data_IF_784444079966
#
_entry.id   IF_784444079966
#
_cell.length_a   1.000
_cell.length_b   1.000
_cell.length_c   1.000
_cell.angle_alpha   90.00
_cell.angle_beta   90.00
_cell.angle_gamma   90.00
#
_symmetry.space_group_name_H-M   'P 1'
#
loop_
_entity.id
_entity.type
_entity.pdbx_description
1 polymer ?
#
# COMPACT_ATOMS: atom_id res chain seq x y z
N UNK A 1 35.18 -24.03 72.91
CA UNK A 1 35.58 -23.91 71.62
C UNK A 1 34.22 -23.95 70.56
N UNK A 2 33.85 -22.59 70.44
CA UNK A 2 33.00 -22.02 70.01
C UNK A 2 32.82 -22.22 68.43
N UNK A 3 31.93 -23.18 67.44
CA UNK A 3 32.30 -22.48 66.11
C UNK A 3 30.92 -21.71 66.12
N UNK A 4 31.16 -20.52 65.12
CA UNK A 4 29.59 -19.87 64.95
C UNK A 4 29.77 -19.68 63.03
N UNK A 5 28.92 -20.47 62.91
CA UNK A 5 28.14 -20.40 61.89
C UNK A 5 27.57 -19.07 61.51
N UNK A 6 28.18 -18.69 60.31
CA UNK A 6 27.73 -17.91 59.64
C UNK A 6 26.49 -18.11 58.80
N UNK A 7 25.17 -17.86 58.41
CA UNK A 7 24.43 -17.84 57.50
C UNK A 7 24.31 -16.76 56.21
N UNK A 8 24.89 -16.65 55.57
CA UNK A 8 24.95 -15.75 54.63
C UNK A 8 23.47 -15.82 53.36
N UNK A 9 22.47 -14.79 54.06
CA UNK A 9 21.34 -14.56 53.15
C UNK A 9 21.41 -14.09 51.72
N UNK A 10 21.41 -14.49 50.62
CA UNK A 10 21.76 -14.25 49.42
C UNK A 10 20.23 -13.47 48.89
N UNK A 11 20.35 -12.40 49.32
CA UNK A 11 18.61 -11.31 48.58
C UNK A 11 19.09 -11.09 47.35
N UNK A 12 18.76 -12.17 46.37
CA UNK A 12 18.40 -12.02 44.92
C UNK A 12 17.09 -11.19 44.92
N UNK A 13 17.35 -9.89 44.17
CA UNK A 13 16.64 -8.60 43.41
C UNK A 13 16.16 -9.30 42.30
N UNK A 14 15.08 -9.31 42.37
CA UNK A 14 14.67 -9.70 40.94
C UNK A 14 14.16 -8.06 40.17
N UNK A 15 14.89 -7.66 39.12
CA UNK A 15 15.09 -6.96 38.49
C UNK A 15 14.02 -7.24 37.59
N UNK A 16 12.46 -6.93 37.22
CA UNK A 16 12.10 -6.59 36.73
C UNK A 16 11.99 -5.83 35.80
N UNK A 17 12.15 -6.35 34.57
CA UNK A 17 12.48 -5.22 33.66
C UNK A 17 11.15 -4.96 33.05
N UNK A 18 9.90 -4.06 33.07
CA UNK A 18 9.13 -3.81 32.17
C UNK A 18 10.03 -3.51 30.92
N UNK A 19 9.74 -4.29 30.14
CA UNK A 19 9.63 -3.80 28.51
C UNK A 19 8.64 -3.38 28.36
N UNK A 20 9.01 -1.55 28.10
CA UNK A 20 7.39 -1.64 27.08
C UNK A 20 7.73 -1.37 25.99
N UNK A 21 6.57 -2.71 25.73
CA UNK A 21 6.53 -2.17 24.04
C UNK A 21 5.70 -0.99 23.71
N UNK A 22 7.00 0.04 23.38
CA UNK A 22 6.36 0.80 22.73
C UNK A 22 4.65 0.59 21.41
N UNK A 23 4.07 0.60 21.66
CA UNK A 23 3.40 0.20 20.67
C UNK A 23 3.58 1.24 19.40
N UNK A 24 4.10 0.90 18.29
CA UNK A 24 4.92 1.43 17.13
C UNK A 24 3.13 2.38 16.72
N UNK A 25 3.16 3.78 16.75
CA UNK A 25 2.59 4.85 16.17
C UNK A 25 1.52 3.89 14.94
N UNK A 26 0.17 3.76 15.02
CA UNK A 26 -0.20 3.42 13.77
C UNK A 26 0.19 4.30 12.35
N UNK A 27 0.63 4.28 11.48
CA UNK A 27 0.76 5.15 10.37
C UNK A 27 -0.12 5.53 10.02
N UNK A 28 -0.31 6.99 9.73
CA UNK A 28 -1.86 7.72 9.40
C UNK A 28 -1.86 7.57 8.20
N UNK A 29 -2.67 6.60 7.36
CA UNK A 29 -2.90 6.41 5.94
C UNK A 29 -2.76 8.19 5.23
N UNK A 30 -2.11 8.63 3.88
CA UNK A 30 -2.53 9.77 3.44
C UNK A 30 -3.49 9.73 2.74
N UNK A 31 -3.77 11.31 2.29
CA UNK A 31 -4.78 10.99 1.43
C UNK A 31 -4.62 11.82 0.12
N UNK A 32 -5.55 11.52 -1.11
CA UNK A 32 -5.24 12.75 -2.22
C UNK A 32 -6.78 12.62 -2.74
N UNK A 33 -6.89 14.30 -3.08
CA UNK A 33 -8.10 14.46 -3.89
C UNK A 33 -8.23 14.17 -5.29
N UNK A 34 -8.31 13.24 -6.45
CA UNK A 34 -8.34 13.26 -7.68
C UNK A 34 -9.78 13.85 -8.15
N UNK A 35 -9.20 15.47 -8.73
CA UNK A 35 -10.60 15.66 -9.81
C UNK A 35 -10.70 15.65 -10.75
N UNK A 36 -12.31 15.79 -11.35
CA UNK A 36 -12.41 15.53 -12.55
C UNK A 36 -11.64 16.34 -13.06
N UNK A 37 -11.53 15.63 -14.40
CA UNK A 37 -11.02 16.47 -15.88
C UNK A 37 -12.20 16.41 -17.09
N UNK A 38 -12.10 17.21 -17.73
CA UNK A 38 -12.71 17.18 -19.45
C UNK A 38 -12.08 17.65 -20.47
N UNK A 39 -10.64 17.59 -20.05
CA UNK A 39 -9.85 17.72 -21.22
C UNK A 39 -8.89 16.59 -21.08
N UNK A 40 -9.23 15.68 -22.52
CA UNK A 40 -8.32 14.20 -22.82
C UNK A 40 -7.03 14.50 -23.10
N UNK A 41 -6.33 13.55 -21.86
CA UNK A 41 -4.94 13.38 -21.96
C UNK A 41 -4.40 12.15 -22.91
N UNK A 42 -3.29 12.63 -23.25
CA UNK A 42 -2.32 12.19 -24.57
C UNK A 42 -1.14 11.01 -23.62
N UNK A 43 -1.52 9.88 -23.72
CA UNK A 43 -0.93 9.08 -22.76
C UNK A 43 0.60 8.40 -23.32
N UNK A 44 1.86 9.64 -23.96
CA UNK A 44 2.60 9.62 -24.84
C UNK A 44 3.89 9.79 -23.78
N UNK A 45 3.97 9.87 -22.94
CA UNK A 45 5.66 9.88 -21.90
C UNK A 45 6.07 11.24 -21.54
N UNK A 46 4.66 12.32 -22.31
CA UNK A 46 5.55 13.97 -22.48
C UNK A 46 4.54 14.11 -21.34
N UNK A 47 5.21 15.20 -20.77
CA UNK A 47 3.93 16.05 -19.35
C UNK A 47 3.68 16.74 -19.92
N UNK A 48 3.22 17.36 -21.41
CA UNK A 48 2.74 18.69 -21.96
C UNK A 48 1.50 19.20 -21.52
N UNK A 49 0.25 17.97 -21.30
CA UNK A 49 -1.28 18.71 -20.95
C UNK A 49 -0.89 19.98 -20.30
N UNK A 50 -1.36 21.27 -20.05
CA UNK A 50 -1.17 21.82 -19.36
C UNK A 50 -2.39 21.77 -18.03
N UNK A 51 -3.57 20.52 -18.07
CA UNK A 51 -3.94 20.39 -16.98
C UNK A 51 -3.46 19.66 -16.33
N UNK A 52 -2.06 18.98 -16.10
CA UNK A 52 -1.24 18.78 -15.16
C UNK A 52 -0.27 19.95 -14.33
N UNK A 53 -0.45 21.11 -14.89
CA UNK A 53 0.02 22.28 -14.04
C UNK A 53 -1.24 22.80 -12.94
N UNK A 54 -2.07 22.69 -13.50
CA UNK A 54 -3.41 22.66 -12.12
C UNK A 54 -3.41 21.70 -11.07
N UNK A 55 -2.68 20.18 -11.29
CA UNK A 55 -3.28 19.51 -10.13
C UNK A 55 -1.75 19.55 -9.02
N UNK A 56 -1.28 18.94 -8.13
CA UNK A 56 -1.05 19.34 -6.89
C UNK A 56 -0.19 17.84 -7.17
N UNK A 57 1.42 18.07 -6.78
CA UNK A 57 2.20 16.64 -6.97
C UNK A 57 1.69 16.19 -5.03
N UNK A 58 1.53 15.03 -4.93
CA UNK A 58 1.50 14.06 -3.80
C UNK A 58 2.70 14.47 -2.94
N UNK A 59 2.73 14.34 -1.78
CA UNK A 59 3.87 14.15 -0.84
C UNK A 59 5.30 13.31 -1.57
N UNK A 60 6.46 13.49 -1.64
CA UNK A 60 7.18 12.64 -2.02
C UNK A 60 6.93 10.83 -1.18
N UNK A 61 7.56 10.00 -1.99
CA UNK A 61 7.25 8.46 -1.31
C UNK A 61 8.15 8.68 0.15
N UNK A 62 8.17 7.84 0.56
CA UNK A 62 9.03 7.15 2.07
C UNK A 62 9.45 5.86 1.93
N UNK A 63 10.18 5.10 2.33
CA UNK A 63 10.20 3.81 2.95
C UNK A 63 8.81 3.20 3.26
N UNK A 64 8.70 1.84 3.10
CA UNK A 64 7.28 1.23 3.06
C UNK A 64 7.40 1.02 5.09
N UNK A 65 8.30 1.21 5.72
CA UNK A 65 7.81 1.47 7.15
C UNK A 65 7.76 2.89 7.80
N UNK A 66 7.71 3.97 6.55
CA UNK A 66 7.32 5.28 7.11
C UNK A 66 8.65 5.44 7.99
N UNK A 67 9.91 5.29 8.01
CA UNK A 67 11.49 5.58 8.70
C UNK A 67 12.19 6.64 8.38
N UNK A 68 12.45 5.64 6.91
CA UNK A 68 13.95 6.61 6.29
C UNK A 68 13.36 7.16 4.96
N UNK A 69 13.75 8.53 4.53
CA UNK A 69 13.64 9.11 3.31
C UNK A 69 14.72 8.13 2.07
N UNK A 70 13.67 7.95 1.07
CA UNK A 70 14.71 7.24 -0.42
C UNK A 70 15.26 8.21 -0.89
N UNK A 71 16.49 7.36 -1.42
CA UNK A 71 17.59 8.06 -1.95
C UNK A 71 17.13 8.52 -3.04
N UNK A 72 15.98 8.36 -3.95
CA UNK A 72 15.35 9.29 -4.94
C UNK A 72 14.03 9.35 -4.77
N UNK A 73 13.90 10.23 -5.21
CA UNK A 73 12.67 10.84 -4.87
C UNK A 73 11.31 10.79 -5.64
N UNK A 74 10.06 10.20 -5.49
CA UNK A 74 9.10 9.72 -6.56
C UNK A 74 7.66 10.59 -5.90
N UNK A 75 6.99 11.39 -6.43
CA UNK A 75 6.11 11.87 -6.58
C UNK A 75 4.83 11.36 -7.66
N UNK A 76 3.60 11.38 -7.52
CA UNK A 76 2.73 11.39 -8.27
C UNK A 76 1.78 12.63 -8.22
N UNK A 77 0.83 12.28 -9.07
CA UNK A 77 -0.70 13.29 -9.60
C UNK A 77 -1.62 12.64 -9.82
N UNK A 78 -2.76 12.73 -9.87
CA UNK A 78 -3.95 12.15 -10.40
C UNK A 78 -5.35 12.68 -10.96
N UNK A 79 -5.99 12.58 -11.65
CA UNK A 79 -6.83 13.03 -12.42
C UNK A 79 -7.75 11.75 -12.55
N UNK A 80 -9.19 12.38 -13.31
CA UNK A 80 -10.36 11.52 -13.50
C UNK A 80 -11.33 11.90 -14.60
N UNK A 81 -11.76 10.91 -15.59
CA UNK A 81 -12.70 11.91 -16.24
C UNK A 81 -13.75 10.22 -16.34
N UNK A 82 -15.12 10.43 -16.89
CA UNK A 82 -15.75 9.29 -17.52
C UNK A 82 -15.44 7.95 -17.62
N UNK A 83 -14.13 7.96 -18.68
CA UNK A 83 -13.50 6.73 -19.02
C UNK A 83 -12.38 6.09 -18.20
N UNK A 84 -11.93 7.18 -17.53
CA UNK A 84 -10.37 6.84 -17.23
C UNK A 84 -9.60 7.16 -15.75
N UNK A 85 -9.18 6.44 -14.71
CA UNK A 85 -8.45 6.97 -13.72
C UNK A 85 -6.74 6.67 -14.26
N UNK A 86 -6.67 8.44 -14.73
CA UNK A 86 -5.51 9.60 -14.67
C UNK A 86 -4.31 9.51 -13.68
N UNK A 87 -3.05 8.33 -14.01
CA UNK A 87 -2.02 8.45 -12.97
C UNK A 87 -0.68 9.32 -13.86
N UNK A 88 0.10 9.86 -13.11
CA UNK A 88 1.44 11.01 -13.55
C UNK A 88 2.43 10.58 -12.59
N UNK A 89 3.24 9.74 -12.51
CA UNK A 89 4.01 9.64 -11.75
C UNK A 89 5.82 10.20 -12.27
N UNK A 90 6.78 11.04 -11.10
CA UNK A 90 7.88 11.55 -11.33
C UNK A 90 9.09 11.34 -10.85
N UNK A 91 9.67 10.07 -11.26
CA UNK A 91 10.65 9.34 -10.92
C UNK A 91 12.31 9.37 -11.08
N UNK A 92 13.02 9.79 -9.94
CA UNK A 92 14.07 10.37 -10.12
C UNK A 92 14.82 8.84 -9.99
N UNK A 93 15.87 9.14 -11.12
CA UNK A 93 16.57 8.31 -10.57
C UNK A 93 18.19 8.44 -11.57
N UNK A 94 19.41 7.84 -11.11
CA UNK A 94 20.87 8.44 -11.95
C UNK A 94 20.94 6.95 -12.75
N UNK A 95 20.66 5.65 -12.75
CA UNK A 95 20.80 5.05 -13.65
C UNK A 95 19.82 4.13 -14.14
N UNK A 96 19.37 4.76 -15.06
CA UNK A 96 17.50 4.26 -15.58
C UNK A 96 17.91 2.68 -16.59
N UNK A 97 17.40 1.48 -15.79
CA UNK A 97 18.08 0.35 -16.17
C UNK A 97 16.29 -0.15 -16.10
N UNK A 98 16.12 -1.61 -17.52
CA UNK A 98 15.24 -2.36 -17.01
C UNK A 98 15.70 -3.38 -18.36
N UNK A 99 15.45 -4.57 -18.18
CA UNK A 99 16.09 -5.83 -18.82
C UNK A 99 14.70 -6.99 -19.12
N UNK A 100 14.04 -6.59 -18.07
CA UNK A 100 12.50 -7.72 -18.80
C UNK A 100 11.56 -7.09 -19.53
N UNK A 101 11.30 -7.52 -20.86
CA UNK A 101 10.53 -7.21 -21.80
C UNK A 101 9.57 -7.86 -22.23
N UNK A 102 9.24 -9.04 -21.32
CA UNK A 102 7.93 -9.92 -21.55
C UNK A 102 6.95 -9.44 -20.48
N UNK A 103 5.45 -9.14 -21.40
CA UNK A 103 4.35 -9.18 -20.31
C UNK A 103 4.26 -10.48 -19.36
N UNK A 104 3.63 -9.82 -18.39
CA UNK A 104 3.18 -10.67 -17.33
C UNK A 104 4.28 -11.62 -16.25
N UNK A 105 5.68 -11.07 -16.83
CA UNK A 105 6.72 -11.37 -16.18
C UNK A 105 7.05 -10.76 -14.76
N UNK A 106 7.65 -11.16 -13.91
CA UNK A 106 7.92 -10.71 -12.46
C UNK A 106 8.71 -9.27 -12.28
N UNK A 107 7.92 -8.11 -12.68
CA UNK A 107 8.60 -7.12 -12.97
C UNK A 107 9.38 -7.00 -11.62
N UNK A 108 8.81 -6.70 -10.25
CA UNK A 108 9.53 -6.12 -9.28
C UNK A 108 11.25 -6.47 -9.53
N UNK A 109 11.28 -6.97 -10.29
CA UNK A 109 12.98 -7.90 -10.54
C UNK A 109 13.66 -7.33 -10.90
N UNK A 110 13.00 -6.26 -12.03
CA UNK A 110 13.77 -4.67 -12.74
C UNK A 110 13.13 -3.56 -11.20
N UNK A 111 13.91 -2.17 -11.78
CA UNK A 111 13.39 -1.33 -10.96
C UNK A 111 12.14 -0.72 -11.55
N UNK A 112 10.94 -0.47 -10.88
CA UNK A 112 9.63 -0.44 -11.51
C UNK A 112 8.81 0.74 -10.55
N UNK A 113 7.70 0.78 -11.56
CA UNK A 113 6.19 1.82 -10.63
C UNK A 113 5.21 0.83 -10.31
N UNK A 114 4.62 0.67 -9.21
CA UNK A 114 3.83 -0.35 -9.20
C UNK A 114 2.22 0.91 -8.75
N UNK A 115 0.90 0.12 -8.87
CA UNK A 115 -0.34 0.97 -8.28
C UNK A 115 -1.13 -0.41 -7.74
N UNK A 116 -1.55 0.15 -6.76
CA UNK A 116 -2.23 -1.02 -6.11
C UNK A 116 -3.66 -0.03 -5.44
N UNK A 117 -4.67 -1.01 -5.83
CA UNK A 117 -6.10 -0.30 -5.72
C UNK A 117 -7.20 -1.76 -5.21
N UNK A 118 -7.99 -0.96 -3.98
CA UNK A 118 -8.95 -1.73 -3.41
C UNK A 118 -10.03 -0.73 -3.25
N UNK A 119 -10.94 -1.19 -5.00
CA UNK A 119 -12.11 0.00 -4.63
C UNK A 119 -12.75 0.17 -3.80
N UNK A 120 -13.53 -1.09 -2.36
CA UNK A 120 -14.49 -0.44 -1.80
C UNK A 120 -13.88 -0.98 -0.52
N UNK A 121 -12.24 -1.12 -0.10
CA UNK A 121 -11.72 -0.95 0.85
C UNK A 121 -11.68 -2.28 1.83
N UNK A 122 -12.21 -3.60 1.36
CA UNK A 122 -12.82 -4.60 1.73
C UNK A 122 -10.95 -5.72 1.92
N UNK A 123 -10.08 -5.22 1.65
CA UNK A 123 -9.15 -5.67 1.41
C UNK A 123 -8.91 -7.25 0.59
N UNK A 124 -10.05 -7.06 -0.03
CA UNK A 124 -10.46 -8.44 -1.22
C UNK A 124 -10.51 -8.08 -2.63
N UNK A 125 -10.44 -8.63 -3.34
CA UNK A 125 -10.85 -8.75 -4.98
C UNK A 125 -9.96 -7.23 -5.15
N UNK A 126 -8.56 -7.13 -4.67
CA UNK A 126 -7.84 -5.64 -5.27
C UNK A 126 -6.83 -6.34 -6.27
N UNK A 127 -6.19 -4.86 -7.15
CA UNK A 127 -5.48 -5.25 -8.22
C UNK A 127 -4.20 -4.46 -7.84
N UNK A 128 -3.34 -5.58 -8.97
CA UNK A 128 -1.51 -4.55 -8.74
C UNK A 128 -1.29 -3.97 -10.51
N UNK A 129 -0.62 -3.54 -10.69
CA UNK A 129 -0.03 -2.97 -11.90
C UNK A 129 1.10 -2.73 -11.39
N UNK A 130 2.19 -3.18 -12.04
CA UNK A 130 3.58 -3.06 -12.18
C UNK A 130 4.56 -2.74 -13.26
N UNK A 131 4.99 -1.56 -13.64
CA UNK A 131 5.79 -1.39 -15.03
C UNK A 131 7.20 -0.90 -14.95
N UNK A 132 7.81 -1.05 -15.22
CA UNK A 132 9.30 -0.94 -15.63
C UNK A 132 9.48 0.18 -17.01
N UNK A 133 10.73 0.58 -16.71
CA UNK A 133 11.29 1.73 -17.68
C UNK A 133 11.26 1.55 -19.22
N UNK A 134 10.84 -0.07 -19.62
CA UNK A 134 10.85 -0.15 -21.10
C UNK A 134 8.95 -0.74 -21.09
N UNK A 135 8.73 0.12 -20.11
CA UNK A 135 6.85 -0.19 -20.45
C UNK A 135 6.40 -1.07 -20.53
N UNK A 136 7.15 -2.76 -20.11
CA UNK A 136 6.73 -3.53 -19.68
C UNK A 136 5.87 -3.70 -18.37
N UNK A 137 4.35 -4.27 -18.66
CA UNK A 137 3.75 -4.66 -17.71
C UNK A 137 3.76 -5.68 -17.03
N UNK A 138 3.22 -6.19 -15.91
CA UNK A 138 2.55 -7.20 -14.95
C UNK A 138 1.17 -6.91 -14.26
N UNK A 139 0.07 -6.92 -14.35
CA UNK A 139 -1.31 -6.44 -14.35
C UNK A 139 -1.90 -7.86 -13.94
N UNK A 140 -1.92 -7.84 -12.38
CA UNK A 140 -3.02 -8.94 -11.32
C UNK A 140 -4.08 -8.41 -10.77
N UNK A 141 -4.80 -9.75 -10.15
CA UNK A 141 -6.38 -9.82 -9.70
C UNK A 141 -5.65 -10.47 -8.54
N UNK A 142 -5.76 -9.80 -7.47
CA UNK A 142 -6.04 -10.69 -6.04
C UNK A 142 -6.94 -10.82 -5.56
N UNK A 143 -7.76 -11.83 -4.80
CA UNK A 143 -8.46 -12.57 -4.21
C UNK A 143 -8.52 -12.19 -2.94
N UNK A 144 -7.23 -11.96 -2.30
CA UNK A 144 -6.99 -11.27 -1.14
C UNK A 144 -5.74 -11.38 -0.69
N UNK A 145 -5.12 -10.82 0.16
CA UNK A 145 -3.78 -10.84 0.92
C UNK A 145 -3.13 -12.20 0.27
N UNK A 146 -2.14 -12.20 -0.30
CA UNK A 146 -1.25 -13.47 -0.61
C UNK A 146 -0.66 -14.24 0.54
N UNK A 147 -0.82 -13.16 1.56
CA UNK A 147 -0.05 -13.68 2.96
C UNK A 147 -0.96 -14.87 3.70
N UNK A 148 -2.30 -14.28 3.27
CA UNK A 148 -3.40 -14.99 4.16
C UNK A 148 -3.47 -16.48 3.69
N UNK A 149 -4.37 -16.82 4.26
CA UNK A 149 -4.24 -18.51 4.18
C UNK A 149 -5.69 -18.67 2.78
N UNK A 150 -5.25 -19.69 1.32
CA UNK A 150 -5.75 -19.90 0.66
C UNK A 150 -6.20 -18.42 -0.18
N UNK A 151 -5.03 -17.90 -0.45
CA UNK A 151 -5.10 -16.49 -1.48
C UNK A 151 -4.69 -17.22 -2.81
N UNK A 152 -5.82 -16.80 -3.58
CA UNK A 152 -5.51 -16.75 -5.14
C UNK A 152 -4.81 -15.35 -5.65
N UNK A 153 -4.00 -15.79 -6.95
CA UNK A 153 -3.61 -14.54 -7.73
C UNK A 153 -3.57 -14.59 -9.22
N UNK A 154 -4.45 -14.05 -9.70
CA UNK A 154 -4.18 -14.38 -11.28
C UNK A 154 -3.32 -13.51 -11.92
N UNK A 155 -2.55 -14.16 -12.13
CA UNK A 155 -1.50 -13.50 -12.92
C UNK A 155 -1.43 -13.27 -15.11
N UNK A 156 -2.76 -14.14 -15.38
CA UNK A 156 -3.19 -13.52 -16.36
C UNK A 156 -4.44 -12.74 -16.54
N UNK A 157 -4.37 -11.94 -15.44
CA UNK A 157 -5.89 -11.07 -16.07
C UNK A 157 -5.01 -9.97 -16.35
N UNK A 158 -6.34 -9.11 -17.45
CA UNK A 158 -5.32 -8.27 -17.96
C UNK A 158 -6.29 -7.27 -18.04
N UNK A 159 -5.67 -5.75 -17.79
CA UNK A 159 -6.33 -4.85 -18.22
C UNK A 159 -6.94 -4.42 -19.61
N UNK A 160 -7.71 -4.97 -19.94
CA UNK A 160 -8.35 -4.44 -21.35
C UNK A 160 -8.30 -2.69 -21.57
N UNK A 161 -7.68 -2.34 -22.40
CA UNK A 161 -7.79 -1.27 -22.75
C UNK A 161 -6.87 0.38 -22.28
N UNK A 162 -6.32 -0.68 -21.16
CA UNK A 162 -5.18 0.26 -20.36
C UNK A 162 -4.03 0.55 -20.93
N UNK A 163 -3.59 2.24 -21.28
CA UNK A 163 -2.52 3.32 -21.83
C UNK A 163 -1.62 3.29 -20.56
N UNK A 164 -0.51 3.45 -21.14
CA UNK A 164 1.18 3.74 -20.03
C UNK A 164 1.44 3.70 -21.72
N UNK A 165 2.60 4.93 -20.90
CA UNK A 165 3.71 5.56 -21.83
C UNK A 165 5.03 5.53 -20.36
N UNK A 166 6.15 5.71 -21.14
CA UNK A 166 7.16 5.85 -20.37
C UNK A 166 7.91 7.11 -20.77
N UNK A 167 8.59 7.80 -20.18
CA UNK A 167 9.26 9.28 -20.98
C UNK A 167 10.87 9.15 -19.96
N UNK A 168 11.55 9.16 -20.46
CA UNK A 168 13.22 9.15 -20.23
C UNK A 168 13.79 10.19 -20.03
N UNK A 169 14.09 10.74 -19.04
CA UNK A 169 14.94 11.68 -18.55
C UNK A 169 16.64 11.44 -18.78
N UNK A 170 16.94 10.75 -19.78
CA UNK A 170 18.22 10.45 -19.28
C UNK A 170 18.27 9.56 -20.45
N UNK A 171 18.93 8.64 -20.27
CA UNK A 171 19.35 6.98 -21.40
C UNK A 171 18.92 5.93 -20.79
N UNK A 172 17.94 5.23 -21.11
CA UNK A 172 17.69 3.46 -20.81
C UNK A 172 18.79 2.57 -21.28
N UNK A 173 19.28 2.04 -19.76
CA UNK A 173 20.66 1.38 -20.25
C UNK A 173 21.87 1.30 -20.46
N UNK A 174 22.40 2.49 -20.04
CA UNK A 174 23.42 3.26 -20.92
C UNK A 174 24.49 3.47 -19.86
N UNK A 175 25.34 2.90 -19.26
CA UNK A 175 26.18 3.20 -17.93
C UNK A 175 27.20 4.27 -17.74
N UNK A 176 27.30 5.10 -19.00
CA UNK A 176 28.52 6.05 -19.25
C UNK A 176 27.94 7.17 -18.96
N UNK A 177 26.55 7.18 -18.43
CA UNK A 177 25.76 8.86 -18.29
C UNK A 177 25.23 8.88 -16.82
N UNK A 178 24.68 9.86 -16.77
CA UNK A 178 23.84 10.05 -14.83
C UNK A 178 22.90 10.37 -15.59
N UNK A 179 21.66 9.89 -15.28
CA UNK A 179 20.04 9.94 -15.64
C UNK A 179 19.72 11.10 -14.35
N UNK A 180 18.19 11.56 -15.11
CA UNK A 180 18.01 12.77 -14.34
C UNK A 180 16.08 11.91 -13.24
N UNK A 181 16.16 10.88 -14.27
CA UNK A 181 14.75 9.59 -14.08
C UNK A 181 13.96 9.59 -15.25
N UNK A 182 13.08 9.08 -14.94
CA UNK A 182 11.88 8.90 -15.58
C UNK A 182 10.22 9.52 -15.10
N UNK A 183 9.55 9.06 -16.33
CA UNK A 183 8.20 9.53 -15.98
C UNK A 183 7.20 8.28 -16.57
N UNK A 184 5.93 7.92 -15.58
CA UNK A 184 4.89 7.37 -16.29
C UNK A 184 3.69 8.02 -16.50
N UNK A 185 3.27 7.62 -17.12
CA UNK A 185 1.70 8.34 -17.61
C UNK A 185 0.95 7.05 -17.71
N UNK A 186 -0.21 6.61 -17.21
CA UNK A 186 -0.94 5.62 -17.43
C UNK A 186 -2.47 6.31 -17.33
N UNK A 187 -3.53 5.67 -18.19
CA UNK A 187 -4.73 5.90 -18.21
C UNK A 187 -5.26 4.01 -17.92
N UNK A 188 -5.70 4.26 -17.03
CA UNK A 188 -6.68 2.86 -16.23
C UNK A 188 -7.98 3.08 -16.30
N UNK A 189 -8.87 2.27 -17.70
CA UNK A 189 -10.08 2.63 -17.86
C UNK A 189 -11.23 2.21 -16.79
N UNK A 190 -12.29 2.64 -16.18
CA UNK A 190 -12.72 2.30 -15.46
C UNK A 190 -13.68 0.59 -15.61
N UNK A 191 -13.97 0.22 -17.14
CA UNK A 191 -14.25 -0.98 -17.21
C UNK A 191 -13.17 -1.99 -16.92
N UNK A 192 -12.20 -1.59 -16.12
CA UNK A 192 -11.27 -2.73 -16.04
C UNK A 192 -11.96 -3.22 -14.04
N UNK A 193 -13.01 -2.59 -13.62
CA UNK A 193 -13.40 -2.61 -12.37
C UNK A 193 -15.00 -3.31 -12.13
N UNK A 194 -15.23 -3.62 -13.73
CA UNK A 194 -16.20 -4.12 -13.55
C UNK A 194 -16.46 -5.49 -13.84
N UNK A 195 -17.60 -5.89 -13.22
CA UNK A 195 -17.64 -7.09 -12.29
C UNK A 195 -19.51 -7.50 -13.39
N UNK A 196 -19.74 -9.12 -13.23
CA UNK A 196 -21.00 -8.93 -13.46
C UNK A 196 -22.39 -8.48 -12.86
N UNK A 197 -22.00 -8.06 -11.92
CA UNK A 197 -23.09 -7.33 -10.90
C UNK A 197 -22.32 -5.89 -10.66
N UNK A 198 -21.51 -5.26 -10.56
CA UNK A 198 -20.88 -3.89 -10.53
C UNK A 198 -20.85 -3.49 -12.33
N UNK A 199 -21.68 -2.64 -12.82
CA UNK A 199 -21.26 -2.40 -13.90
C UNK A 199 -21.08 -0.35 -14.19
N UNK A 200 -21.75 0.06 -13.10
CA UNK A 200 -21.55 1.34 -12.84
C UNK A 200 -20.15 1.41 -11.71
N UNK A 201 -19.20 1.61 -12.15
CA UNK A 201 -17.88 1.52 -11.60
C UNK A 201 -17.06 2.94 -11.03
N UNK A 202 -17.37 4.07 -11.47
CA UNK A 202 -16.92 5.19 -11.67
C UNK A 202 -17.11 5.81 -10.15
N UNK A 203 -16.27 6.28 -9.74
CA UNK A 203 -16.23 6.32 -7.83
C UNK A 203 -16.42 7.90 -7.74
N UNK A 204 -18.23 8.51 -8.60
CA UNK A 204 -18.04 10.10 -8.56
C UNK A 204 -18.49 10.17 -6.48
N UNK A 205 -17.77 10.84 -6.48
CA UNK A 205 -17.54 11.58 -5.36
C UNK A 205 -17.40 10.72 -4.27
N UNK A 206 -16.83 9.26 -4.44
CA UNK A 206 -16.68 8.13 -3.58
C UNK A 206 -14.98 7.82 -3.04
N UNK A 207 -14.32 7.52 -2.82
CA UNK A 207 -13.08 6.86 -2.22
C UNK A 207 -12.86 6.16 -2.22
N UNK A 208 -11.37 5.34 -2.35
CA UNK A 208 -11.10 3.97 -2.63
C UNK A 208 -9.79 4.04 -2.30
N UNK A 209 -9.28 2.70 -1.70
CA UNK A 209 -8.02 2.39 -1.04
C UNK A 209 -7.15 2.58 -1.86
N UNK A 210 -6.04 2.62 -2.18
CA UNK A 210 -5.03 3.38 -3.53
C UNK A 210 -3.76 3.18 -2.86
N UNK A 211 -2.67 2.62 -3.55
CA UNK A 211 -1.21 2.73 -2.91
C UNK A 211 -0.42 3.00 -4.41
N UNK A 212 0.80 3.46 -4.26
CA UNK A 212 1.69 3.60 -4.89
C UNK A 212 3.38 2.78 -4.39
N UNK A 213 3.91 1.97 -5.18
CA UNK A 213 5.02 1.96 -4.74
C UNK A 213 5.91 1.83 -5.87
N UNK A 214 7.32 1.86 -5.35
CA UNK A 214 8.33 1.75 -6.29
C UNK A 214 9.83 1.05 -5.51
N UNK A 215 9.66 -0.71 -6.35
CA UNK A 215 10.90 -1.10 -6.18
C UNK A 215 12.47 -0.51 -6.37
N UNK A 216 13.22 -0.14 -6.09
CA UNK A 216 14.61 -0.10 -5.98
C UNK A 216 15.61 -0.87 -6.21
N UNK A 217 16.46 -1.39 -7.11
CA UNK A 217 17.75 -1.98 -6.44
C UNK A 217 18.84 -1.41 -6.52
N UNK A 218 20.10 -1.92 -5.92
CA UNK A 218 21.14 -1.79 -5.72
C UNK A 218 21.35 -2.49 -7.22
N UNK A 219 22.62 -1.85 -8.30
CA UNK A 219 22.79 -2.72 -9.07
C UNK A 219 24.44 -2.40 -9.44
N UNK A 220 25.00 -3.69 -10.59
CA UNK A 220 25.84 -3.95 -11.14
C UNK A 220 26.28 -3.85 -12.26
N UNK A 221 27.00 -2.94 -12.99
CA UNK A 221 27.09 -2.94 -13.97
C UNK A 221 28.46 -4.24 -14.73
N UNK A 222 28.22 -4.45 -15.54
CA UNK A 222 29.67 -5.84 -16.07
C UNK A 222 30.34 -4.87 -16.73
N UNK A 223 31.35 -5.71 -17.65
CA UNK A 223 32.49 -5.47 -18.64
C UNK A 223 32.04 -4.71 -19.96
N UNK A 224 30.37 -5.54 -20.45
CA UNK A 224 30.10 -5.41 -21.16
C UNK A 224 28.86 -4.14 -21.15
N UNK A 225 28.77 -3.29 -20.02
CA UNK A 225 28.11 -2.76 -19.92
C UNK A 225 26.19 -2.99 -19.34
N UNK A 226 26.27 -4.06 -18.61
CA UNK A 226 24.77 -4.38 -18.88
C UNK A 226 24.76 -4.50 -17.37
N UNK A 227 23.64 -3.86 -17.06
CA UNK A 227 22.99 -3.70 -15.62
C UNK A 227 22.43 -5.01 -14.95
N UNK A 228 22.77 -5.33 -13.96
CA UNK A 228 22.30 -6.71 -12.84
C UNK A 228 21.94 -6.12 -11.52
N UNK A 229 20.93 -6.54 -10.96
CA UNK A 229 21.23 -6.74 -9.63
C UNK A 229 22.15 -7.12 -8.63
N UNK A 230 22.58 -6.23 -7.63
CA UNK A 230 23.66 -6.18 -7.00
C UNK A 230 23.27 -7.63 -6.01
N UNK A 231 24.35 -8.47 -6.17
CA UNK A 231 24.72 -9.36 -5.39
C UNK A 231 25.45 -9.36 -3.75
N UNK A 232 25.11 -9.83 -2.72
CA UNK A 232 26.29 -9.37 -1.56
C UNK A 232 27.60 -10.51 -1.78
N UNK A 233 28.27 -10.24 -0.93
CA UNK A 233 29.62 -10.30 -1.56
C UNK A 233 30.57 -11.40 -1.55
N UNK A 234 29.79 -12.47 -0.90
CA UNK A 234 29.95 -13.99 -1.59
C UNK A 234 29.12 -14.52 -2.87
N UNK A 235 28.52 -13.27 -3.42
CA UNK A 235 27.59 -13.91 -4.98
C UNK A 235 26.76 -15.00 -5.01
N UNK A 236 25.68 -15.30 -3.33
CA UNK A 236 25.11 -16.19 -3.26
C UNK A 236 23.64 -15.63 -2.80
N UNK A 237 23.34 -14.34 -2.61
CA UNK A 237 22.17 -14.03 -2.72
C UNK A 237 22.00 -12.39 -3.50
N UNK A 238 21.07 -12.19 -3.62
CA UNK A 238 20.81 -10.44 -4.15
C UNK A 238 20.68 -9.87 -2.97
N UNK A 239 21.49 -8.34 -2.88
CA UNK A 239 20.93 -7.22 -1.78
C UNK A 239 19.41 -7.46 -1.73
N UNK A 240 18.64 -6.73 -0.37
CA UNK A 240 17.15 -6.78 -0.43
C UNK A 240 17.30 -5.44 -1.35
N UNK A 241 15.66 -5.38 -1.98
CA UNK A 241 15.10 -4.34 -2.61
C UNK A 241 15.11 -3.10 -1.59
N UNK A 242 14.74 -1.94 -1.98
CA UNK A 242 14.23 -1.09 -1.28
C UNK A 242 12.48 -0.99 -1.96
N UNK A 243 11.67 -0.50 -0.59
CA UNK A 243 10.71 -0.72 -1.25
C UNK A 243 9.72 0.94 -0.47
N UNK A 244 10.20 1.76 -1.54
CA UNK A 244 9.24 3.47 -1.21
C UNK A 244 8.06 3.47 -1.51
N UNK A 245 7.12 4.11 -0.68
CA UNK A 245 5.65 4.26 -0.85
C UNK A 245 5.11 5.39 -0.82
N UNK A 246 3.85 5.48 -1.18
CA UNK A 246 3.40 6.94 -1.49
C UNK A 246 3.02 6.97 0.42
N UNK A 247 1.87 5.83 0.88
CA UNK A 247 1.57 5.50 1.69
C UNK A 247 1.91 4.67 2.40
N UNK A 248 2.94 5.23 4.07
CA UNK A 248 3.86 4.08 4.48
C UNK A 248 3.00 3.33 5.34
N UNK A 249 3.15 1.96 4.95
CA UNK A 249 2.60 0.32 5.81
C UNK A 249 2.83 0.21 7.50
N UNK A 250 4.01 0.51 7.77
CA UNK A 250 4.30 0.51 9.00
C UNK A 250 5.59 -1.03 9.29
N UNK A 251 5.35 -1.86 8.25
CA UNK A 251 5.65 -3.05 8.21
C UNK A 251 6.08 -3.60 6.34
N UNK A 252 7.05 -4.27 6.74
CA UNK A 252 7.95 -4.83 5.36
C UNK A 252 6.68 -5.61 4.59
N UNK A 253 5.21 -5.33 4.31
CA UNK A 253 4.56 -6.01 3.54
C UNK A 253 3.60 -4.52 2.21
N UNK A 254 3.54 -4.86 1.37
CA UNK A 254 2.82 -4.09 1.04
C UNK A 254 1.22 -4.55 0.41
N UNK A 255 0.81 -6.14 0.67
CA UNK A 255 -0.36 -6.73 0.85
C UNK A 255 -0.75 -6.43 2.00
N UNK A 256 -1.02 -5.10 2.33
CA UNK A 256 -2.10 -5.01 3.53
C UNK A 256 -2.99 -4.04 3.23
N UNK A 257 -4.11 -4.12 2.38
CA UNK A 257 -4.56 -2.95 1.50
C UNK A 257 -5.48 -2.13 2.42
N UNK A 258 -5.40 -2.47 4.16
CA UNK A 258 -6.30 -1.59 5.44
C UNK A 258 -5.17 -0.30 5.45
N UNK A 259 -3.89 -0.60 4.88
CA UNK A 259 -2.83 0.52 5.29
C UNK A 259 -2.67 1.63 3.80
N UNK A 260 -2.78 1.14 2.90
CA UNK A 260 -3.15 2.42 1.44
C UNK A 260 -3.79 3.86 2.16
N UNK A 261 -3.29 4.25 1.58
CA UNK A 261 -3.75 5.33 1.63
C UNK A 261 -5.55 5.75 0.76
N UNK A 262 -5.91 6.73 0.84
CA UNK A 262 -7.23 6.99 0.45
C UNK A 262 -7.25 8.56 -1.18
N UNK A 263 -7.89 7.65 -2.12
CA UNK A 263 -7.80 8.61 -2.98
C UNK A 263 -9.48 9.18 -3.35
N UNK A 264 -9.96 10.02 -2.90
CA UNK A 264 -11.57 11.00 -3.34
C UNK A 264 -11.46 11.20 -4.83
N UNK A 265 -12.28 10.57 -5.84
CA UNK A 265 -12.66 10.79 -7.02
C UNK A 265 -13.82 12.09 -6.63
N UNK A 266 -13.17 13.36 -6.72
CA UNK A 266 -13.98 14.51 -6.21
C UNK A 266 -14.71 14.54 -8.21
N UNK A 267 -16.07 14.74 -8.35
CA UNK A 267 -17.35 15.52 -9.23
C UNK A 267 -16.82 16.46 -9.62
N UNK A 268 -16.23 17.53 -8.53
CA UNK A 268 -15.61 18.78 -9.26
C UNK A 268 -14.56 18.96 -10.40
N UNK A 269 -14.72 19.55 -11.42
CA UNK A 269 -14.08 19.97 -12.29
C UNK A 269 -12.38 20.35 -11.70
N UNK A 270 -11.23 20.43 -12.24
CA UNK A 270 -10.11 20.86 -11.87
C UNK A 270 -10.26 22.03 -12.21
N UNK A 271 -10.66 22.62 -13.63
CA UNK A 271 -10.91 23.92 -13.77
C UNK A 271 -11.38 24.73 -12.94
N UNK A 272 -12.23 24.49 -12.37
CA UNK A 272 -13.24 25.08 -11.21
C UNK A 272 -12.69 25.30 -9.86
N UNK A 273 -11.77 24.78 -9.32
CA UNK A 273 -10.91 25.00 -8.06
C UNK A 273 -10.27 25.96 -7.85
N UNK A 274 -10.31 26.20 -6.88
CA UNK A 274 -8.80 27.58 -6.27
C UNK A 274 -8.32 26.43 -5.92
N UNK A 275 -6.49 27.11 -6.59
CA UNK A 275 -5.14 26.24 -6.01
C UNK A 275 -5.40 26.12 -4.22
N UNK A 276 -6.01 27.23 -3.54
CA UNK A 276 -5.99 26.93 -1.90
C UNK A 276 -7.21 26.02 -1.31
N UNK A 277 -8.03 25.46 -2.55
CA UNK A 277 -8.84 24.29 -1.98
C UNK A 277 -8.56 22.92 -2.13
N UNK A 278 -7.74 22.74 -2.97
CA UNK A 278 -6.80 21.76 -3.24
C UNK A 278 -6.64 20.58 -2.19
N UNK A 279 -7.26 19.22 -1.63
CA UNK A 279 -6.60 18.63 -0.81
C UNK A 279 -7.26 18.35 0.64
N UNK A 280 -8.71 18.49 0.39
CA UNK A 280 -9.61 19.09 1.57
C UNK A 280 -10.23 17.95 2.29
N UNK A 281 -9.58 16.81 1.80
CA UNK A 281 -10.45 15.37 2.03
C UNK A 281 -10.03 14.95 3.35
N UNK A 282 -11.28 14.96 4.43
CA UNK A 282 -11.40 14.30 5.41
C UNK A 282 -11.35 12.56 5.50
N UNK A 283 -10.96 11.89 6.65
CA UNK A 283 -10.84 10.11 6.29
C UNK A 283 -12.14 10.53 7.48
N UNK A 284 -13.02 9.44 6.92
CA UNK A 284 -14.02 9.32 7.39
C UNK A 284 -14.14 8.68 9.03
N UNK A 285 -14.94 8.48 10.17
CA UNK A 285 -14.36 8.21 11.57
C UNK A 285 -14.53 6.43 11.42
N UNK A 286 -15.15 6.03 10.78
CA UNK A 286 -15.58 4.57 10.21
C UNK A 286 -14.25 4.02 10.01
N UNK A 287 -13.39 4.70 9.45
CA UNK A 287 -12.39 3.96 8.56
C UNK A 287 -11.31 3.76 9.69
N UNK A 288 -11.33 4.38 11.32
CA UNK A 288 -10.45 4.26 12.66
C UNK A 288 -11.04 3.02 12.93
N UNK A 289 -12.36 2.79 12.79
CA UNK A 289 -13.04 1.48 13.29
C UNK A 289 -12.16 0.09 12.75
N UNK A 290 -12.37 0.42 11.09
CA UNK A 290 -12.12 -0.51 10.37
C UNK A 290 -10.54 -0.72 10.41
N UNK A 291 -9.71 0.44 10.44
CA UNK A 291 -8.30 -0.19 10.94
C UNK A 291 -7.99 -0.55 12.27
N UNK A 292 -8.60 0.15 13.49
CA UNK A 292 -8.64 -0.96 14.47
C UNK A 292 -9.23 -2.33 14.28
N UNK A 293 -10.29 -3.06 13.80
CA UNK A 293 -10.65 -4.25 13.50
C UNK A 293 -9.50 -4.60 12.71
N UNK A 294 -8.72 -4.41 11.98
CA UNK A 294 -7.59 -4.69 11.00
C UNK A 294 -5.96 -5.11 12.04
N UNK A 295 -6.30 -4.79 13.01
CA UNK A 295 -5.09 -4.61 13.60
C UNK A 295 -5.34 -5.33 14.58
N UNK A 296 -6.75 -6.07 15.06
CA UNK A 296 -7.29 -7.06 16.02
C UNK A 296 -6.52 -8.55 15.19
N UNK A 297 -7.46 -8.48 14.27
CA UNK A 297 -7.41 -9.66 12.90
C UNK A 297 -5.59 -9.93 12.83
N UNK A 298 -4.96 -9.05 12.37
CA UNK A 298 -3.45 -9.01 12.44
C UNK A 298 -2.93 -9.79 13.64
N UNK A 299 -3.31 -9.61 14.82
CA UNK A 299 -3.06 -10.49 16.58
C UNK A 299 -3.58 -11.56 16.26
N UNK A 300 -4.87 -11.84 16.00
CA UNK A 300 -5.20 -13.32 15.64
C UNK A 300 -4.57 -14.05 15.15
N UNK A 301 -3.74 -13.73 13.50
CA UNK A 301 -3.22 -14.07 12.61
C UNK A 301 -1.58 -14.37 13.43
N UNK A 302 -1.21 -13.55 14.29
CA UNK A 302 0.26 -13.76 14.86
C UNK A 302 -0.30 -15.25 15.81
N UNK A 303 -1.31 -15.08 16.54
CA UNK A 303 -1.22 -16.21 17.71
C UNK A 303 -1.35 -17.32 16.92
N UNK A 304 -2.41 -17.32 15.55
CA UNK A 304 -2.51 -18.49 15.52
C UNK A 304 -1.26 -19.51 14.53
N UNK A 305 -0.95 -18.57 14.17
CA UNK A 305 0.51 -18.90 13.40
C UNK A 305 1.32 -19.76 14.47
N UNK A 306 1.43 -19.01 15.91
CA UNK A 306 2.29 -20.08 17.04
C UNK A 306 1.65 -20.86 17.72
N UNK A 307 0.63 -20.76 17.74
CA UNK A 307 -0.30 -21.78 18.92
C UNK A 307 -1.09 -23.03 17.87
N UNK A 308 -1.73 -22.20 17.21
CA UNK A 308 -2.54 -23.10 15.96
C UNK A 308 -3.75 -23.51 16.57
N UNK A 309 -4.16 -22.03 16.96
CA UNK A 309 -5.50 -21.86 17.57
C UNK A 309 -5.47 -20.45 17.77
N UNK A 310 -6.98 -19.89 17.70
CA UNK A 310 -7.17 -18.73 17.91
C UNK A 310 -7.40 -18.20 19.04
N UNK A 311 -7.32 -16.58 19.48
CA UNK A 311 -7.77 -16.11 20.53
C UNK A 311 -8.95 -16.59 21.03
N UNK A 312 -9.85 -16.87 22.24
CA UNK A 312 -10.62 -17.30 22.59
C UNK A 312 -11.87 -16.24 22.92
N UNK A 313 -11.14 -14.90 23.63
CA UNK A 313 -12.15 -13.98 23.90
C UNK A 313 -11.80 -12.80 23.84
N UNK A 314 -12.64 -11.60 23.31
CA UNK A 314 -12.37 -10.25 22.89
C UNK A 314 -11.51 -9.57 24.39
N UNK A 315 -11.71 -10.23 25.38
CA UNK A 315 -10.70 -9.21 26.62
C UNK A 315 -8.73 -9.81 26.50
N UNK A 316 -9.32 -11.13 26.14
CA UNK A 316 -7.82 -11.63 25.48
C UNK A 316 -7.35 -11.32 24.18
N UNK A 317 -8.27 -10.86 23.18
CA UNK A 317 -7.69 -10.13 22.27
C UNK A 317 -7.16 -8.74 22.37
N UNK A 318 -8.20 -7.51 23.03
CA UNK A 318 -7.76 -6.60 23.75
C UNK A 318 -7.31 -6.00 24.94
N UNK A 319 -6.50 -5.54 25.44
CA UNK A 319 -6.71 -5.02 27.29
C UNK A 319 -7.52 -4.17 27.36
N UNK A 320 -7.78 -3.14 26.52
CA UNK A 320 -8.57 -1.76 26.48
C UNK A 320 -9.71 -2.08 25.70
N UNK A 321 -10.34 -0.88 26.49
CA UNK A 321 -11.84 0.24 25.55
C UNK A 321 -11.18 0.87 24.88
N UNK A 322 -11.34 0.67 23.61
CA UNK A 322 -10.89 1.85 22.27
C UNK A 322 -12.15 2.82 22.26
N UNK A 323 -11.44 4.09 21.99
CA UNK A 323 -12.69 5.27 22.03
C UNK A 323 -12.02 6.00 21.05
N UNK A 324 -12.81 6.67 20.13
CA UNK A 324 -12.94 7.21 18.93
C UNK A 324 -13.47 8.55 19.18
N UNK A 325 -12.99 9.95 19.24
CA UNK A 325 -13.68 11.22 19.87
C UNK A 325 -15.13 10.81 20.55
N UNK A 326 -14.29 10.58 21.91
CA UNK A 326 -15.18 10.25 23.18
C UNK A 326 -16.12 9.30 22.92
N UNK A 327 -16.47 8.83 22.03
CA UNK A 327 -17.22 7.78 22.08
C UNK A 327 -16.66 5.88 21.82
N UNK A 328 -17.47 5.09 22.85
CA UNK A 328 -16.53 3.93 22.88
C UNK A 328 -17.16 2.98 21.46
N UNK A 329 -15.91 2.54 21.39
CA UNK A 329 -15.99 1.20 20.45
C UNK A 329 -16.63 0.02 20.87
N UNK A 330 -17.34 -0.55 20.82
CA UNK A 330 -18.26 -1.78 21.56
C UNK A 330 -17.72 -3.04 20.71
N UNK A 331 -16.29 -4.06 21.21
CA UNK A 331 -15.88 -5.42 19.90
C UNK A 331 -16.48 -6.37 20.45
N UNK A 332 -17.37 -7.15 19.29
CA UNK A 332 -17.94 -8.51 20.11
C UNK A 332 -16.59 -9.75 18.86
N UNK A 333 -16.27 -10.90 19.38
CA UNK A 333 -15.64 -11.70 18.97
C UNK A 333 -16.37 -12.91 19.24
N UNK A 334 -16.90 -13.31 17.78
CA UNK A 334 -17.74 -14.88 17.65
C UNK A 334 -16.59 -15.62 17.14
N UNK A 335 -16.65 -17.06 17.79
CA UNK A 335 -15.42 -18.09 17.21
C UNK A 335 -16.64 -19.22 16.35
N UNK A 336 -16.09 -19.68 15.18
CA UNK A 336 -16.61 -20.75 14.59
C UNK A 336 -16.18 -21.94 14.61
N UNK A 337 -16.42 -22.77 13.79
CA UNK A 337 -15.63 -24.18 13.65
C UNK A 337 -14.10 -24.09 12.98
N UNK A 338 -14.42 -23.26 11.39
CA UNK A 338 -13.34 -22.87 11.07
C UNK A 338 -12.52 -21.25 10.87
N UNK A 339 -13.06 -20.68 12.14
CA UNK A 339 -12.30 -19.54 12.54
C UNK A 339 -12.89 -18.12 13.10
N UNK A 340 -13.59 -16.95 13.11
CA UNK A 340 -13.83 -15.81 14.14
C UNK A 340 -14.53 -14.85 12.79
N UNK A 341 -15.10 -14.34 13.89
CA UNK A 341 -15.95 -12.92 13.16
C UNK A 341 -15.54 -11.51 14.21
N UNK A 342 -15.05 -10.62 13.87
CA UNK A 342 -15.10 -9.63 15.09
C UNK A 342 -16.05 -8.65 14.46
N UNK A 343 -17.10 -8.17 15.32
CA UNK A 343 -18.21 -7.54 15.20
C UNK A 343 -18.04 -6.15 15.84
N UNK A 344 -18.49 -5.21 15.56
CA UNK A 344 -18.76 -3.77 15.92
C UNK A 344 -19.83 -3.02 14.98
N UNK A 345 -20.40 -1.98 15.73
CA UNK A 345 -21.42 -1.20 15.28
C UNK A 345 -20.91 0.70 15.23
N UNK A 346 -20.66 1.18 13.93
CA UNK A 346 -20.03 2.18 14.31
C UNK A 346 -20.96 3.25 14.72
N UNK A 347 -20.53 3.81 16.11
CA UNK A 347 -21.28 5.07 16.49
C UNK A 347 -21.44 6.42 16.05
N UNK A 348 -20.95 6.20 14.85
CA UNK A 348 -20.83 7.49 13.75
C UNK A 348 -21.81 7.36 12.47
N UNK A 349 -22.12 6.21 11.99
CA UNK A 349 -22.83 5.94 10.65
C UNK A 349 -23.91 4.95 10.77
N UNK A 350 -23.90 4.25 12.07
CA UNK A 350 -24.84 2.94 12.53
C UNK A 350 -24.76 1.99 11.42
N UNK A 351 -23.44 1.60 10.94
CA UNK A 351 -23.16 0.54 10.35
C UNK A 351 -22.60 -0.37 10.59
N UNK A 352 -23.24 -1.74 10.88
CA UNK A 352 -22.44 -3.08 11.35
C UNK A 352 -21.15 -3.19 10.33
N UNK A 353 -20.05 -3.46 11.20
CA UNK A 353 -19.29 -3.97 10.74
C UNK A 353 -18.60 -5.23 11.48
N UNK A 354 -18.21 -6.14 9.85
CA UNK A 354 -18.03 -7.48 10.43
C UNK A 354 -16.69 -8.32 9.50
N UNK A 355 -15.64 -8.56 10.78
CA UNK A 355 -14.19 -9.20 9.94
C UNK A 355 -14.24 -10.61 9.93
N UNK A 356 -14.01 -11.19 9.00
CA UNK A 356 -13.58 -12.71 9.10
C UNK A 356 -12.66 -12.80 9.20
N UNK A 357 -12.59 -14.19 9.55
CA UNK A 357 -11.07 -14.64 9.81
C UNK A 357 -9.68 -14.63 8.69
N UNK A 358 -10.30 -14.52 7.70
CA UNK A 358 -9.86 -14.32 6.25
C UNK A 358 -9.47 -13.05 6.14
N UNK A 359 -9.72 -11.80 6.64
CA UNK A 359 -9.69 -10.32 6.39
C UNK A 359 -10.69 -9.83 5.65
N UNK A 360 -11.73 -10.32 5.33
CA UNK A 360 -12.59 -9.94 4.42
C UNK A 360 -13.80 -8.54 5.59
N UNK A 361 -14.03 -7.76 5.16
CA UNK A 361 -14.39 -6.55 5.99
C UNK A 361 -15.90 -6.39 5.50
N UNK A 362 -17.14 -7.22 5.66
CA UNK A 362 -18.65 -6.87 5.19
C UNK A 362 -19.33 -5.73 5.99
N UNK A 363 -19.51 -4.88 5.55
CA UNK A 363 -20.52 -3.51 5.62
C UNK A 363 -21.70 -3.73 5.51
N UNK A 364 -22.62 -3.63 6.52
CA UNK A 364 -23.95 -3.61 6.60
C UNK A 364 -24.72 -2.46 6.94
#
# INVERSE_FOLDING_TARGET
MNSQNKIFLFLSFFLTINVFCQTKIATIPKTYTAYKTNISINIDGKVNESIWNKVNWSSNFIDIEGEKNPKYQTKIKMLWDEDFFYILADIKESHIWANINKKDAVIYLNNNFEVFIDPDGDTHNYYEIEINALNTIWDLFLTKPYRELNSLVINDWNITGLKSAIGINGTLNNPNDIDKGWIVEMAIPWSAFKTSYFQDVVPRDKYWRVNFSRVNWNHTIDKNGAYSRKQNKEGSKYLKEFNWVWSPQGVINMHEPEKWGYVLFSSKNINDINLSDLNTFNIPKDEQIKSLMYTLHRKQNRFFKKNKAWIQTIDLLTESDFVIDNKKIKLKLELHKTGYNIFTTSPFSNKEFILTEDGELIVN
#
